data_IF_931264192490
#
_entry.id   IF_931264192490
#
_cell.length_a   1.000
_cell.length_b   1.000
_cell.length_c   1.000
_cell.angle_alpha   90.00
_cell.angle_beta   90.00
_cell.angle_gamma   90.00
#
_symmetry.space_group_name_H-M   'P 1'
#
loop_
_entity.id
_entity.type
_entity.pdbx_description
1 polymer ?
#
# COMPACT_ATOMS: atom_id res chain seq x y z
N UNK A 1 -3.26 12.90 -23.73
CA UNK A 1 -3.16 11.80 -23.65
C UNK A 1 -4.07 10.76 -23.19
N UNK A 2 -4.52 9.87 -24.03
CA UNK A 2 -5.59 8.84 -23.32
C UNK A 2 -5.01 7.66 -23.14
N UNK A 3 -5.20 7.58 -21.37
CA UNK A 3 -4.49 6.18 -20.39
C UNK A 3 -5.21 4.82 -21.19
N UNK A 4 -5.08 3.64 -21.62
CA UNK A 4 -5.83 2.69 -21.46
C UNK A 4 -5.65 2.07 -20.19
N UNK A 5 -5.11 2.50 -19.51
CA UNK A 5 -5.25 1.58 -17.47
C UNK A 5 -5.00 2.49 -16.58
N UNK A 6 -5.45 2.18 -15.33
CA UNK A 6 -4.91 2.79 -14.54
C UNK A 6 -4.75 1.99 -12.98
N UNK A 7 -3.58 2.34 -12.42
CA UNK A 7 -3.35 1.47 -11.44
C UNK A 7 -3.33 2.49 -10.32
N UNK A 8 -3.80 1.93 -9.14
CA UNK A 8 -4.03 2.45 -7.70
C UNK A 8 -3.13 2.16 -6.78
N UNK A 9 -2.36 2.73 -5.89
CA UNK A 9 -2.42 2.52 -4.85
C UNK A 9 -3.45 2.28 -3.64
N UNK A 10 -3.53 1.71 -2.63
CA UNK A 10 -4.75 0.98 -1.61
C UNK A 10 -4.63 2.15 -0.23
N UNK A 11 -3.76 2.21 0.21
CA UNK A 11 -3.72 3.14 1.71
C UNK A 11 -3.68 4.50 1.65
N UNK A 12 -4.78 5.13 1.82
CA UNK A 12 -4.23 6.70 1.54
C UNK A 12 -4.72 6.87 0.25
N UNK A 13 -5.01 5.97 -0.70
CA UNK A 13 -5.76 6.41 -1.92
C UNK A 13 -7.18 5.98 -2.05
N UNK A 14 -7.84 4.24 -2.20
CA UNK A 14 -8.85 4.33 -2.13
C UNK A 14 -9.81 3.56 -1.03
N UNK A 15 -8.52 3.47 0.22
CA UNK A 15 -9.36 3.55 1.70
C UNK A 15 -8.51 4.29 2.83
N UNK A 16 -9.18 4.83 3.59
CA UNK A 16 -8.18 5.62 4.39
C UNK A 16 -6.96 4.68 5.55
N UNK A 17 -5.69 5.07 5.42
CA UNK A 17 -4.65 4.83 6.25
C UNK A 17 -5.07 4.18 7.64
N UNK A 18 -4.96 3.24 8.09
CA UNK A 18 -4.51 2.37 9.26
C UNK A 18 -3.53 3.44 10.07
N UNK A 19 -4.23 4.16 11.49
CA UNK A 19 -3.25 4.99 12.63
C UNK A 19 -2.18 4.01 12.97
N UNK A 20 -1.18 5.14 13.14
CA UNK A 20 -0.04 4.04 13.52
C UNK A 20 0.55 3.40 15.06
N UNK A 21 -0.20 4.03 15.91
CA UNK A 21 -0.85 3.64 17.09
C UNK A 21 -1.07 1.92 17.52
N UNK A 22 -1.97 1.93 16.28
CA UNK A 22 -2.75 0.68 15.83
C UNK A 22 -1.74 -0.24 15.25
N UNK A 23 -1.01 -0.01 14.65
CA UNK A 23 -0.03 -0.59 13.54
C UNK A 23 1.54 -1.42 14.79
N UNK A 24 1.63 -0.08 15.72
CA UNK A 24 2.67 -0.41 16.43
C UNK A 24 2.20 -1.34 17.83
N UNK A 25 1.22 -1.38 18.58
CA UNK A 25 0.28 -1.90 19.19
C UNK A 25 0.35 -3.54 18.54
N UNK A 26 0.05 -3.74 17.42
CA UNK A 26 0.16 -4.92 16.66
C UNK A 26 1.49 -5.58 16.70
N UNK A 27 2.81 -4.58 16.00
CA UNK A 27 3.70 -4.99 16.12
C UNK A 27 4.18 -5.63 17.70
N UNK A 28 4.03 -4.62 18.84
CA UNK A 28 4.18 -5.03 20.30
C UNK A 28 3.84 -6.23 20.63
N UNK A 29 2.51 -7.06 19.80
CA UNK A 29 2.05 -8.07 20.35
C UNK A 29 2.69 -9.32 19.69
N UNK A 30 3.31 -8.48 18.44
CA UNK A 30 4.52 -9.91 17.63
C UNK A 30 5.51 -10.10 18.82
N UNK A 31 6.24 -9.23 19.63
CA UNK A 31 7.62 -9.62 20.04
C UNK A 31 7.06 -10.26 21.25
N UNK A 32 5.87 -10.14 22.14
CA UNK A 32 5.37 -10.41 23.10
C UNK A 32 4.90 -12.25 22.75
N UNK A 33 4.76 -12.48 21.62
CA UNK A 33 4.16 -13.56 20.84
C UNK A 33 5.40 -13.97 20.77
N UNK A 34 6.91 -13.82 20.88
CA UNK A 34 7.97 -14.58 20.84
C UNK A 34 8.53 -14.75 22.31
N UNK A 35 7.55 -14.27 23.25
CA UNK A 35 8.53 -13.81 25.00
C UNK A 35 9.14 -12.40 25.24
N UNK A 36 9.19 -11.91 24.34
CA UNK A 36 9.67 -10.55 24.31
C UNK A 36 8.50 -9.47 24.86
N UNK A 37 8.37 -9.07 26.45
CA UNK A 37 7.28 -8.37 27.12
C UNK A 37 7.51 -6.69 27.48
N UNK A 38 9.29 -6.54 27.29
CA UNK A 38 9.46 -4.87 27.05
C UNK A 38 10.19 -4.85 25.79
N UNK A 39 9.94 -4.49 24.37
CA UNK A 39 10.76 -4.72 23.59
C UNK A 39 11.11 -3.03 23.65
N UNK A 40 12.90 -3.19 22.71
CA UNK A 40 13.19 -1.48 22.64
C UNK A 40 12.37 -0.72 22.28
N UNK A 41 11.71 0.38 22.10
CA UNK A 41 11.03 1.60 21.56
C UNK A 41 11.28 1.37 19.98
N UNK A 42 12.80 1.65 20.09
CA UNK A 42 13.44 1.71 18.65
C UNK A 42 12.99 0.92 17.61
N UNK A 43 13.23 -0.67 18.00
CA UNK A 43 12.96 -1.95 17.75
C UNK A 43 11.75 -1.72 17.13
N UNK A 44 10.93 -1.62 17.86
CA UNK A 44 9.68 -1.37 17.53
C UNK A 44 8.94 -0.82 16.40
N UNK A 45 9.35 0.54 16.45
CA UNK A 45 8.89 1.89 15.64
C UNK A 45 9.78 0.81 14.03
N UNK A 46 11.25 0.12 13.89
CA UNK A 46 11.84 0.07 12.85
C UNK A 46 11.02 -1.01 12.18
N UNK A 47 10.13 -1.76 12.79
CA UNK A 47 8.87 -3.01 12.97
C UNK A 47 8.00 -2.78 12.54
N UNK A 48 7.18 -1.65 12.84
CA UNK A 48 6.11 -1.06 12.43
C UNK A 48 5.78 -0.62 10.85
N UNK A 49 6.76 0.42 10.65
CA UNK A 49 6.05 0.88 9.60
C UNK A 49 7.73 0.84 8.74
N UNK A 50 8.12 0.54 7.40
CA UNK A 50 9.54 1.04 6.66
C UNK A 50 10.59 -0.12 6.80
N UNK A 51 10.46 -0.94 7.86
CA UNK A 51 11.43 -1.95 8.12
C UNK A 51 11.85 -2.50 6.82
N UNK A 52 13.31 -2.85 6.68
CA UNK A 52 14.05 -3.14 5.92
C UNK A 52 15.02 -4.69 6.47
N UNK A 53 15.24 -5.54 5.12
CA UNK A 53 15.65 -6.45 5.46
C UNK A 53 17.22 -6.75 6.84
N UNK A 54 17.51 -5.81 6.59
CA UNK A 54 18.92 -5.41 7.66
C UNK A 54 18.40 -4.91 8.68
N UNK A 55 17.20 -4.40 9.65
CA UNK A 55 16.53 -4.17 10.56
C UNK A 55 15.89 -5.64 10.72
N UNK A 56 15.24 -5.73 10.07
CA UNK A 56 14.77 -7.64 10.51
C UNK A 56 16.05 -8.29 11.32
N UNK A 57 16.70 -8.25 10.39
CA UNK A 57 18.20 -9.09 10.94
C UNK A 57 18.77 -8.49 12.14
N UNK A 58 18.81 -7.19 12.49
CA UNK A 58 19.75 -6.48 13.47
C UNK A 58 18.58 -7.19 14.76
N UNK A 59 17.69 -6.45 14.71
CA UNK A 59 15.55 -7.00 15.42
C UNK A 59 16.36 -8.56 16.02
N UNK A 60 15.84 -9.78 14.84
CA UNK A 60 16.16 -10.83 15.03
C UNK A 60 17.53 -11.05 16.08
N UNK A 61 18.35 -10.90 15.75
CA UNK A 61 19.98 -11.18 15.87
C UNK A 61 19.91 -10.42 17.63
N UNK A 62 19.00 -9.64 17.76
CA UNK A 62 18.92 -8.84 19.50
C UNK A 62 18.40 -9.53 20.41
N UNK A 63 17.02 -10.41 19.72
CA UNK A 63 16.23 -11.08 20.60
C UNK A 63 16.52 -12.68 20.12
N UNK A 64 17.38 -13.17 19.74
CA UNK A 64 17.37 -14.77 19.12
C UNK A 64 16.17 -15.48 18.22
N UNK A 65 16.00 -14.33 17.46
CA UNK A 65 14.59 -15.14 16.73
C UNK A 65 14.69 -15.38 15.27
N UNK A 66 14.05 -16.18 14.71
CA UNK A 66 14.35 -16.54 13.76
C UNK A 66 14.03 -16.01 12.48
N UNK A 67 14.74 -14.90 11.66
CA UNK A 67 13.92 -13.63 10.97
C UNK A 67 12.49 -13.93 10.18
N UNK A 68 12.59 -14.75 9.19
CA UNK A 68 11.37 -14.84 8.63
C UNK A 68 10.33 -15.21 9.39
N UNK A 69 10.64 -16.28 10.70
CA UNK A 69 9.42 -16.70 11.35
C UNK A 69 8.87 -15.48 11.74
N UNK A 70 9.81 -14.79 13.01
CA UNK A 70 9.55 -12.88 13.63
C UNK A 70 8.68 -12.27 11.99
N UNK A 71 9.41 -12.19 10.68
CA UNK A 71 8.18 -11.14 9.94
C UNK A 71 7.28 -11.39 9.92
N UNK A 72 7.01 -13.18 9.37
CA UNK A 72 5.76 -13.26 8.95
C UNK A 72 4.83 -13.68 9.94
N UNK A 73 5.30 -13.59 11.16
CA UNK A 73 4.56 -13.34 12.05
C UNK A 73 3.94 -11.69 12.64
N UNK A 74 4.88 -11.30 12.78
CA UNK A 74 4.31 -9.53 12.06
C UNK A 74 3.18 -9.08 11.21
N UNK A 75 3.73 -9.54 10.37
CA UNK A 75 3.22 -9.58 8.89
C UNK A 75 1.60 -9.76 9.09
N UNK A 76 1.46 -11.03 9.50
CA UNK A 76 -0.08 -11.33 10.03
C UNK A 76 -0.62 -11.14 11.41
N UNK A 77 -0.21 -10.62 12.56
CA UNK A 77 -0.37 -9.35 13.22
C UNK A 77 -0.86 -8.42 13.28
N UNK A 78 0.37 -7.67 11.99
CA UNK A 78 -0.45 -6.27 11.44
C UNK A 78 -1.59 -6.12 10.92
N UNK A 79 -1.88 -7.40 9.50
CA UNK A 79 -2.68 -7.89 8.69
C UNK A 79 -4.17 -7.89 9.50
N UNK A 80 -4.08 -8.53 10.49
CA UNK A 80 -5.25 -8.46 11.09
C UNK A 80 -5.91 -7.67 11.75
N UNK A 81 -5.25 -6.98 12.54
CA UNK A 81 -5.02 -5.58 13.34
C UNK A 81 -5.61 -4.97 12.14
N UNK A 82 -5.53 -4.49 10.94
CA UNK A 82 -5.75 -3.41 9.92
C UNK A 82 -7.40 -3.76 9.40
N UNK A 83 -7.65 -5.63 9.60
CA UNK A 83 -8.87 -5.90 9.44
C UNK A 83 -9.34 -5.46 10.37
N UNK A 84 -9.63 -5.74 12.00
CA UNK A 84 -10.03 -5.15 12.91
C UNK A 84 -10.93 -3.97 12.77
N UNK A 85 -9.52 -2.96 12.39
CA UNK A 85 -9.78 -1.36 11.93
C UNK A 85 -10.96 -1.12 11.18
N UNK A 86 -11.11 -2.08 9.99
CA UNK A 86 -12.27 -2.35 8.78
C UNK A 86 -13.38 -2.96 9.31
N UNK A 87 -13.72 -4.39 10.29
CA UNK A 87 -15.04 -4.38 10.35
C UNK A 87 -15.16 -3.73 11.42
N UNK A 88 -14.76 -2.74 11.86
CA UNK A 88 -14.85 -1.74 13.33
C UNK A 88 -15.33 -0.14 12.46
N UNK A 89 -15.42 -0.22 11.09
CA UNK A 89 -15.80 1.44 10.39
C UNK A 89 -14.44 2.54 10.53
N UNK A 90 -13.37 2.13 11.38
CA UNK A 90 -12.33 3.04 11.50
C UNK A 90 -11.47 3.21 10.31
N UNK A 91 -11.32 1.87 9.81
CA UNK A 91 -10.73 2.13 8.30
C UNK A 91 -11.49 1.81 7.31
N UNK A 92 -12.24 2.74 6.38
CA UNK A 92 -13.26 2.69 5.09
C UNK A 92 -12.78 3.21 3.85
N UNK A 93 -13.50 2.61 2.65
CA UNK A 93 -13.47 3.91 1.70
C UNK A 93 -13.25 5.38 1.72
N UNK A 94 -12.76 5.85 0.72
CA UNK A 94 -12.61 7.11 0.46
C UNK A 94 -14.48 7.22 -0.47
N UNK A 95 -15.20 8.81 -0.17
CA UNK A 95 -16.81 9.00 -0.39
C UNK A 95 -16.30 9.26 -2.12
N UNK A 96 -15.32 8.85 -2.79
CA UNK A 96 -15.03 9.27 -4.02
C UNK A 96 -15.20 7.63 -5.42
N UNK A 97 -14.80 6.33 -4.16
CA UNK A 97 -14.50 5.60 -4.85
C UNK A 97 -15.07 4.72 -5.56
N UNK A 98 -16.87 5.51 -5.49
CA UNK A 98 -17.80 4.84 -6.33
C UNK A 98 -17.41 5.38 -8.04
N UNK A 99 -17.04 6.68 -7.81
CA UNK A 99 -16.81 7.44 -9.16
C UNK A 99 -16.23 6.27 -9.86
N UNK A 100 -15.17 5.62 -9.53
CA UNK A 100 -14.27 4.34 -10.59
C UNK A 100 -15.12 3.13 -10.95
N UNK A 101 -16.03 3.47 -10.94
CA UNK A 101 -17.33 2.56 -11.32
C UNK A 101 -17.38 2.73 -12.92
N UNK A 102 -17.25 4.15 -12.76
CA UNK A 102 -17.59 4.71 -14.47
C UNK A 102 -17.14 5.06 -15.27
N UNK A 103 -15.43 4.57 -15.02
CA UNK A 103 -14.16 4.27 -15.88
C UNK A 103 -14.28 3.38 -16.64
N UNK A 104 -14.11 3.50 -18.55
CA UNK A 104 -14.12 2.30 -19.45
C UNK A 104 -12.98 2.24 -19.37
N UNK A 105 -11.58 1.64 -18.68
CA UNK A 105 -9.94 1.35 -18.74
C UNK A 105 -10.02 0.05 -17.54
N UNK A 106 -9.27 -0.58 -18.01
CA UNK A 106 -8.93 -1.72 -17.12
C UNK A 106 -8.13 -1.15 -16.08
N UNK A 107 -8.42 -1.58 -14.24
CA UNK A 107 -7.96 -1.27 -13.27
C UNK A 107 -7.29 -2.10 -12.84
N UNK A 108 -6.38 -1.62 -11.85
CA UNK A 108 -5.07 -2.60 -10.84
C UNK A 108 -5.27 -2.14 -9.75
N UNK A 109 -4.40 -2.43 -8.75
CA UNK A 109 -3.91 -2.55 -7.50
C UNK A 109 -2.64 -2.67 -7.23
N UNK A 110 -1.94 -2.10 -6.86
CA UNK A 110 -0.42 -2.28 -6.47
C UNK A 110 0.12 -1.43 -5.01
N UNK A 111 -0.28 -2.08 -3.53
CA UNK A 111 -0.05 -1.58 -2.55
C UNK A 111 1.30 -2.10 -1.76
N UNK A 112 1.95 -1.31 -1.17
CA UNK A 112 2.98 -1.93 -0.13
C UNK A 112 2.70 -2.75 1.29
N UNK A 113 1.11 -2.66 1.24
CA UNK A 113 0.63 -3.56 2.22
C UNK A 113 0.85 -5.53 1.91
N UNK A 114 0.59 -5.96 3.02
CA UNK A 114 0.52 -7.36 2.79
C UNK A 114 -1.00 -7.77 1.47
N UNK A 115 -0.48 -8.59 1.22
CA UNK A 115 -1.38 -9.33 -0.23
C UNK A 115 -2.71 -9.74 0.81
N UNK A 116 -2.42 -10.90 2.40
CA UNK A 116 -3.38 -10.94 3.07
C UNK A 116 -4.74 -9.22 3.73
N UNK A 117 -4.04 -8.21 3.61
CA UNK A 117 -4.85 -7.14 3.73
C UNK A 117 -5.61 -6.62 2.76
N UNK A 118 -4.61 -6.61 1.39
CA UNK A 118 -5.49 -6.14 0.28
C UNK A 118 -6.61 -6.68 0.13
N UNK A 119 -6.44 -8.65 0.20
CA UNK A 119 -7.78 -9.17 -0.30
C UNK A 119 -8.65 -9.28 0.74
N UNK A 120 -8.37 -8.82 2.04
CA UNK A 120 -9.53 -8.32 3.46
C UNK A 120 -10.12 -7.69 2.36
N UNK A 121 -9.65 -5.66 2.28
CA UNK A 121 -10.11 -4.82 2.02
C UNK A 121 -11.01 -5.02 0.82
N UNK A 122 -10.60 -5.63 0.01
CA UNK A 122 -11.39 -5.86 -1.89
C UNK A 122 -12.78 -6.49 -0.97
N UNK A 123 -12.61 -7.39 -0.51
CA UNK A 123 -13.81 -8.46 -0.44
C UNK A 123 -14.72 -7.70 0.53
N UNK A 124 -14.19 -6.98 2.07
CA UNK A 124 -14.48 -6.30 3.38
C UNK A 124 -15.75 -5.66 2.47
N UNK A 125 -15.09 -4.56 1.42
CA UNK A 125 -15.60 -3.33 0.92
C UNK A 125 -16.73 -3.30 -0.18
N UNK A 126 -16.48 -4.84 -0.80
CA UNK A 126 -17.09 -5.10 -2.25
C UNK A 126 -17.04 -4.54 -2.94
N UNK A 127 -15.51 -3.96 -3.21
CA UNK A 127 -15.00 -3.31 -4.19
C UNK A 127 -14.33 -4.15 -5.50
N UNK A 128 -13.47 -5.22 -5.31
CA UNK A 128 -13.18 -6.56 -5.77
C UNK A 128 -13.31 -6.76 -7.37
N UNK A 129 -14.66 -6.66 -7.52
CA UNK A 129 -14.95 -6.56 -9.29
C UNK A 129 -14.48 -4.83 -9.58
N UNK A 130 -14.17 -4.08 -9.22
CA UNK A 130 -13.48 -3.00 -10.21
C UNK A 130 -12.01 -2.88 -10.28
N UNK A 131 -11.55 -4.14 -10.44
CA UNK A 131 -10.13 -4.12 -10.24
C UNK A 131 -9.60 -5.68 -10.74
N UNK A 132 -9.21 -5.60 -12.23
CA UNK A 132 -8.67 -6.60 -12.83
C UNK A 132 -7.83 -7.70 -12.44
N UNK A 133 -6.62 -6.89 -11.56
CA UNK A 133 -6.09 -7.35 -10.98
C UNK A 133 -5.39 -6.70 -9.44
N UNK A 134 -4.70 -7.49 -8.39
CA UNK A 134 -4.16 -6.61 -7.15
C UNK A 134 -3.04 -7.09 -6.66
N UNK A 135 -1.74 -6.51 -6.52
CA UNK A 135 -1.11 -7.12 -5.68
C UNK A 135 -0.41 -6.12 -4.65
N UNK A 136 -0.77 -6.77 -3.51
CA UNK A 136 0.27 -6.86 -2.35
C UNK A 136 1.42 -7.28 -1.86
N UNK A 137 1.80 -7.22 -1.07
CA UNK A 137 3.63 -7.50 -0.69
C UNK A 137 3.29 -8.94 0.05
N UNK A 138 4.04 -10.27 -0.71
CA UNK A 138 4.31 -11.21 0.20
C UNK A 138 4.55 -11.35 1.91
N UNK A 139 4.34 -11.92 2.26
CA UNK A 139 4.69 -11.78 3.78
C UNK A 139 5.80 -12.89 4.18
N UNK A 140 7.36 -12.17 3.19
CA UNK A 140 8.89 -12.43 3.23
C UNK A 140 9.53 -11.49 3.54
N UNK A 141 10.92 -11.44 4.30
CA UNK A 141 11.70 -10.51 4.07
C UNK A 141 12.49 -9.62 2.83
N UNK A 142 12.00 -10.98 1.65
CA UNK A 142 12.35 -10.41 0.55
C UNK A 142 11.72 -9.50 -0.29
N UNK A 143 10.49 -9.76 -0.01
CA UNK A 143 9.23 -8.94 -0.21
C UNK A 143 9.48 -7.47 -0.07
N UNK A 144 10.30 -7.09 0.73
CA UNK A 144 10.92 -6.04 1.36
C UNK A 144 11.26 -4.62 0.36
N UNK A 145 12.26 -5.71 -0.16
CA UNK A 145 13.18 -5.23 -1.12
C UNK A 145 12.17 -4.69 -2.89
N UNK A 146 11.29 -5.24 -2.18
CA UNK A 146 10.10 -5.19 -4.22
C UNK A 146 9.20 -4.23 -3.76
N UNK A 147 9.40 -3.37 -2.28
CA UNK A 147 8.23 -2.41 -2.00
C UNK A 147 8.92 -1.00 -2.66
N UNK A 148 7.42 -0.46 -3.31
CA UNK A 148 7.65 1.12 -3.82
C UNK A 148 8.85 1.50 -3.16
N UNK A 149 9.73 2.48 -3.85
CA UNK A 149 9.75 2.84 -5.08
C UNK A 149 9.93 2.05 -5.60
N UNK A 150 10.34 0.44 -5.83
CA UNK A 150 10.93 -0.68 -6.77
C UNK A 150 9.79 -0.89 -7.37
N UNK A 151 9.56 -0.79 -8.55
CA UNK A 151 8.66 -1.21 -9.47
C UNK A 151 7.87 -2.01 -9.99
N UNK A 152 8.69 -3.11 -9.03
CA UNK A 152 8.28 -4.94 -9.56
C UNK A 152 7.24 -5.23 -9.40
N UNK A 153 5.81 -4.64 -8.38
CA UNK A 153 4.37 -5.18 -8.38
C UNK A 153 3.83 -4.23 -9.39
N UNK A 154 4.34 -3.07 -9.92
CA UNK A 154 3.82 -2.15 -11.38
C UNK A 154 3.87 -2.73 -12.07
N UNK A 155 4.88 -3.37 -12.51
CA UNK A 155 5.13 -3.76 -13.55
C UNK A 155 4.84 -5.18 -13.85
N UNK A 156 4.45 -6.00 -12.84
CA UNK A 156 3.35 -7.03 -12.92
C UNK A 156 1.95 -6.95 -13.61
N UNK A 157 1.35 -5.93 -12.69
CA UNK A 157 0.15 -5.05 -12.39
C UNK A 157 0.06 -4.81 -14.21
N UNK A 158 1.00 -4.33 -15.07
CA UNK A 158 1.00 -3.91 -16.02
C UNK A 158 1.11 -4.67 -16.85
N UNK A 159 1.47 -5.86 -16.77
CA UNK A 159 1.66 -6.61 -17.79
C UNK A 159 0.65 -7.80 -17.79
N UNK A 160 -0.21 -7.84 -16.79
CA UNK A 160 -1.64 -8.56 -16.60
C UNK A 160 -2.64 -7.88 -17.31
N UNK A 161 -2.40 -6.10 -17.09
CA UNK A 161 -3.67 -5.48 -17.89
C UNK A 161 -3.38 -5.44 -19.21
N UNK A 162 -2.17 -5.70 -19.93
CA UNK A 162 -1.80 -5.57 -21.30
C UNK A 162 -1.65 -3.90 -21.59
N UNK A 163 -0.92 -3.44 -20.17
CA UNK A 163 -1.22 -1.99 -20.68
C UNK A 163 -0.01 -1.36 -21.47
N UNK A 164 -0.65 -0.38 -22.52
CA UNK A 164 0.61 0.48 -23.26
C UNK A 164 0.27 1.69 -22.98
N UNK A 165 -0.56 2.20 -22.23
CA UNK A 165 -0.32 3.45 -21.50
C UNK A 165 -1.08 3.69 -20.50
N UNK A 166 -0.53 3.57 -18.99
CA UNK A 166 -0.71 3.82 -17.75
C UNK A 166 -0.49 4.77 -17.22
N UNK A 167 -1.50 4.99 -16.06
CA UNK A 167 -1.55 5.78 -15.17
C UNK A 167 -1.52 5.38 -13.43
N UNK A 168 -0.35 6.09 -13.04
CA UNK A 168 -0.29 5.19 -11.34
C UNK A 168 -1.18 6.51 -10.86
N UNK A 169 -2.24 6.18 -9.72
CA UNK A 169 -2.32 6.92 -8.95
C UNK A 169 -1.85 6.45 -7.48
N UNK A 170 -1.56 7.75 -6.70
CA UNK A 170 -1.05 6.95 -5.13
C UNK A 170 -0.34 8.63 -4.32
N UNK A 171 -0.71 8.91 -3.19
CA UNK A 171 -0.58 9.56 -2.11
C UNK A 171 0.62 9.91 -1.74
N UNK A 172 1.90 9.28 -1.96
CA UNK A 172 3.32 9.05 -1.42
C UNK A 172 4.39 8.96 -2.53
N UNK A 173 5.33 10.22 -1.99
CA UNK A 173 7.09 10.13 -3.37
C UNK A 173 7.09 8.66 -3.68
N UNK A 174 6.61 7.86 -2.92
CA UNK A 174 7.54 6.29 -3.48
C UNK A 174 6.58 6.07 -4.42
N UNK A 175 4.95 6.41 -4.59
CA UNK A 175 4.29 5.95 -5.55
C UNK A 175 4.73 7.18 -6.71
N UNK A 176 5.12 7.98 -6.37
CA UNK A 176 5.66 8.78 -7.78
C UNK A 176 7.01 8.04 -8.81
N UNK A 177 7.67 7.74 -7.68
CA UNK A 177 8.63 7.25 -7.92
C UNK A 177 8.49 5.94 -8.51
N UNK A 178 7.59 5.24 -8.41
CA UNK A 178 7.01 3.93 -8.33
C UNK A 178 7.23 4.17 -10.42
N UNK A 179 6.35 4.59 -10.64
CA UNK A 179 5.60 4.92 -11.98
C UNK A 179 6.51 5.75 -12.91
N UNK A 180 8.07 6.43 -12.24
CA UNK A 180 8.81 6.74 -12.69
C UNK A 180 9.87 5.92 -13.36
N UNK A 181 9.96 4.35 -12.38
CA UNK A 181 10.47 3.48 -12.66
C UNK A 181 10.67 2.64 -13.61
N UNK A 182 9.03 2.56 -13.13
CA UNK A 182 7.71 1.46 -14.76
C UNK A 182 8.10 2.24 -15.63
N UNK A 183 8.34 3.61 -15.97
CA UNK A 183 8.19 4.17 -17.25
C UNK A 183 6.37 4.70 -17.88
N UNK A 184 6.23 4.82 -16.44
CA UNK A 184 4.76 5.30 -16.55
C UNK A 184 4.21 6.86 -15.88
N UNK A 185 2.96 7.17 -16.24
CA UNK A 185 3.16 8.45 -15.63
C UNK A 185 2.35 7.90 -14.08
N UNK A 186 2.26 9.17 -13.65
CA UNK A 186 1.91 9.41 -12.21
C UNK A 186 0.70 10.53 -11.98
N UNK A 187 -0.18 10.33 -10.93
CA UNK A 187 -0.87 10.94 -10.32
C UNK A 187 -1.11 11.20 -8.84
N UNK A 188 -0.58 12.06 -8.72
CA UNK A 188 -0.43 12.38 -6.95
C UNK A 188 -1.65 12.88 -6.11
N UNK A 189 -2.55 12.16 -5.24
CA UNK A 189 -4.41 12.15 -4.95
C UNK A 189 -3.71 13.14 -3.72
N UNK A 190 -4.38 14.32 -3.19
CA UNK A 190 -4.29 15.46 -2.03
C UNK A 190 -5.26 14.70 -1.38
N UNK A 191 -5.53 13.78 -0.75
CA UNK A 191 -6.46 12.94 0.56
C UNK A 191 -6.16 14.38 1.51
N UNK A 192 -7.01 14.34 2.75
CA UNK A 192 -6.69 15.14 4.01
C UNK A 192 -5.84 15.09 4.76
N UNK A 193 -4.70 13.87 4.71
CA UNK A 193 -3.75 13.66 5.24
C UNK A 193 -2.24 13.99 4.57
N UNK A 194 -2.83 14.66 3.38
CA UNK A 194 -1.76 14.96 2.39
C UNK A 194 -1.78 16.44 1.82
N UNK A 195 -2.88 17.07 2.28
CA UNK A 195 -3.43 18.73 1.52
C UNK A 195 -2.38 19.55 1.67
N UNK A 196 -1.59 19.61 2.13
CA UNK A 196 -0.47 20.63 2.34
C UNK A 196 0.86 20.20 2.46
N UNK A 197 1.05 18.86 1.90
CA UNK A 197 2.60 18.13 1.60
C UNK A 197 3.22 18.83 0.44
N UNK A 198 3.96 19.35 0.74
CA UNK A 198 5.54 19.75 -0.28
C UNK A 198 6.12 18.64 -1.01
N UNK A 199 5.93 18.09 -1.96
CA UNK A 199 6.57 17.30 -2.76
C UNK A 199 8.13 17.46 -2.88
N UNK A 200 8.41 16.71 -2.87
CA UNK A 200 10.23 16.32 -4.17
C UNK A 200 10.33 15.56 -4.75
N UNK A 201 9.50 15.62 -5.88
CA UNK A 201 9.01 14.84 -6.57
C UNK A 201 7.98 15.23 -7.42
N UNK A 202 7.87 15.26 -9.18
CA UNK A 202 7.52 16.23 -9.83
C UNK A 202 6.03 14.63 -10.68
N UNK A 203 4.95 14.43 -9.96
CA UNK A 203 3.50 13.79 -10.51
C UNK A 203 3.48 14.34 -11.94
N UNK A 204 2.70 13.64 -12.77
CA UNK A 204 2.47 14.49 -14.31
C UNK A 204 0.98 14.81 -13.56
N UNK A 205 0.31 14.86 -12.74
CA UNK A 205 -1.03 14.88 -12.67
C UNK A 205 -0.45 14.89 -10.86
N UNK A 206 -1.44 16.45 -10.53
CA UNK A 206 -2.06 16.50 -8.90
C UNK A 206 -3.66 16.46 -9.29
N UNK A 207 -4.14 15.62 -8.08
CA UNK A 207 -5.26 15.87 -8.00
C UNK A 207 -6.24 15.75 -6.51
N UNK A 208 -7.03 16.53 -6.60
CA UNK A 208 -7.85 16.79 -5.48
C UNK A 208 -8.90 15.44 -4.75
N UNK A 209 -8.98 14.61 -6.37
CA UNK A 209 -10.66 13.57 -6.11
C UNK A 209 -10.35 12.56 -7.38
N UNK A 210 -10.94 11.37 -7.18
CA UNK A 210 -10.87 10.22 -8.06
C UNK A 210 -11.95 10.58 -9.14
N UNK A 211 -12.38 11.66 -8.74
CA UNK A 211 -13.23 11.87 -10.29
C UNK A 211 -12.75 13.15 -10.98
N UNK A 212 -11.47 13.41 -10.64
CA UNK A 212 -10.51 13.92 -12.02
C UNK A 212 -10.20 12.98 -12.73
N UNK A 213 -10.00 12.32 -12.64
CA UNK A 213 -9.63 11.09 -13.35
C UNK A 213 -10.47 10.87 -14.78
N UNK A 214 -12.12 10.70 -14.56
CA UNK A 214 -12.64 10.93 -16.13
C UNK A 214 -12.21 12.25 -16.86
N UNK A 215 -11.85 13.12 -16.49
CA UNK A 215 -10.96 13.98 -17.17
C UNK A 215 -9.72 13.80 -17.75
N UNK A 216 -9.27 13.32 -17.05
CA UNK A 216 -7.73 12.67 -17.13
C UNK A 216 -7.88 11.59 -18.84
N UNK A 217 -8.83 10.65 -18.27
CA UNK A 217 -8.94 9.21 -19.16
C UNK A 217 -9.66 9.67 -20.56
N UNK A 218 -10.51 10.96 -20.46
CA UNK A 218 -10.86 11.06 -21.46
C UNK A 218 -10.28 11.95 -22.70
N UNK A 219 -9.47 12.74 -22.23
CA UNK A 219 -8.58 13.42 -23.36
C UNK A 219 -7.85 12.90 -24.03
#
# INVERSE_FOLDING_TARGET
MTYDTVVFDNDGVLVGRTRFDVLREATEETFAQFGVTDPDPDHVEDMTIGATPSEVATVSDVYDFEPEQFWRTRDRTVSVAQQEEARAGRKTPYGDLDSLADLDVPMGIVSSNQQETVDFLLDHFEISGLFDTAYGREATIESLTLRKPNPHYLERALADLDAESALYVGDNESDIRAAENAGIDSAFIRRPHRSDWDLNVWPTWDIDSLDDLHDICSA
#
